data_IF_823355168321
#
_entry.id   IF_823355168321
#
_cell.length_a   1.000
_cell.length_b   1.000
_cell.length_c   1.000
_cell.angle_alpha   90.00
_cell.angle_beta   90.00
_cell.angle_gamma   90.00
#
_symmetry.space_group_name_H-M   'P 1'
#
loop_
_entity.id
_entity.type
_entity.pdbx_description
1 polymer ?
#
# COMPACT_ATOMS: atom_id res chain seq x y z
N UNK A 1 74.50 -1.43 22.54
CA UNK A 1 72.28 -0.56 22.92
C UNK A 1 72.01 -0.51 22.18
N UNK A 2 70.97 -1.82 22.12
CA UNK A 2 69.66 -2.02 21.55
C UNK A 2 68.95 -1.20 21.21
N UNK A 3 68.68 -0.28 20.61
CA UNK A 3 67.12 0.14 20.56
C UNK A 3 65.84 -0.44 20.02
N UNK A 4 65.39 -1.22 20.73
CA UNK A 4 64.00 -2.16 20.34
C UNK A 4 62.50 -1.14 20.12
N UNK A 5 62.59 -0.79 18.75
CA UNK A 5 60.96 -0.09 18.50
C UNK A 5 59.87 -0.86 18.91
N UNK A 6 58.82 -0.94 19.47
CA UNK A 6 57.66 -1.29 19.80
C UNK A 6 56.76 -0.57 18.90
N UNK A 7 55.84 -1.01 17.96
CA UNK A 7 54.73 -0.58 17.12
C UNK A 7 53.96 -1.04 17.98
N UNK A 8 52.69 0.03 18.69
CA UNK A 8 51.36 0.23 19.20
C UNK A 8 50.64 -0.06 17.98
N UNK A 9 50.37 -1.15 17.52
CA UNK A 9 49.16 -1.00 16.30
C UNK A 9 47.43 -1.10 17.21
N UNK A 10 47.17 0.25 17.50
CA UNK A 10 45.94 0.47 17.76
C UNK A 10 45.01 -0.14 16.65
N UNK A 11 44.34 -1.23 17.07
CA UNK A 11 43.48 -1.30 16.61
C UNK A 11 42.09 -0.91 16.74
N UNK A 12 41.72 0.03 16.15
CA UNK A 12 40.35 0.88 16.60
C UNK A 12 39.68 -0.14 15.61
N UNK A 13 38.52 -0.77 16.33
CA UNK A 13 37.57 -1.48 15.84
C UNK A 13 36.77 -0.42 15.41
N UNK A 14 36.58 -0.35 13.55
CA UNK A 14 35.65 0.27 13.43
C UNK A 14 34.25 -0.16 13.31
N UNK A 15 33.71 0.10 14.66
CA UNK A 15 32.43 -0.01 14.65
C UNK A 15 31.76 0.72 13.56
N UNK A 16 31.11 -0.29 12.70
CA UNK A 16 30.44 0.17 11.24
C UNK A 16 29.10 -0.30 11.99
N UNK A 17 28.38 1.24 12.96
CA UNK A 17 27.34 1.45 13.09
C UNK A 17 26.19 1.01 11.88
N UNK A 18 25.63 -0.06 11.31
CA UNK A 18 25.16 0.01 10.01
C UNK A 18 24.80 1.42 9.98
N UNK A 19 24.51 1.45 8.83
CA UNK A 19 23.59 2.60 8.17
C UNK A 19 22.19 2.59 8.25
N UNK A 20 21.64 3.00 9.11
CA UNK A 20 20.25 2.67 9.22
C UNK A 20 19.49 2.62 7.41
N UNK A 21 19.46 1.32 7.51
CA UNK A 21 18.43 0.92 6.39
C UNK A 21 17.14 0.91 6.94
N UNK A 22 16.25 1.72 6.02
CA UNK A 22 14.98 1.75 6.76
C UNK A 22 14.26 0.30 6.02
N UNK A 23 13.81 -0.22 6.62
CA UNK A 23 13.55 -1.74 6.39
C UNK A 23 12.09 -2.27 7.22
N UNK A 24 11.36 -3.05 5.98
CA UNK A 24 10.15 -3.61 6.98
C UNK A 24 10.48 -4.89 7.59
N UNK A 25 9.95 -5.28 8.83
CA UNK A 25 10.64 -6.07 9.52
C UNK A 25 9.51 -7.12 9.82
N UNK A 26 9.68 -7.98 10.17
CA UNK A 26 9.09 -9.43 10.01
C UNK A 26 9.43 -10.48 11.26
N UNK A 27 8.52 -10.76 12.61
CA UNK A 27 9.11 -12.01 13.27
C UNK A 27 7.67 -12.74 14.04
N UNK A 28 7.99 -14.24 13.96
CA UNK A 28 6.95 -15.00 14.69
C UNK A 28 7.73 -15.59 15.69
N UNK A 29 7.56 -15.93 16.88
CA UNK A 29 7.88 -17.21 17.68
C UNK A 29 7.21 -18.44 17.74
N UNK A 30 7.56 -19.19 18.65
CA UNK A 30 9.40 -19.82 18.24
C UNK A 30 9.58 -20.29 16.82
N UNK A 31 8.44 -20.22 15.84
CA UNK A 31 8.82 -20.36 14.30
C UNK A 31 9.09 -19.10 13.23
N UNK A 32 10.58 -18.72 13.17
CA UNK A 32 10.52 -17.83 12.16
C UNK A 32 9.90 -18.09 10.90
N UNK A 33 9.59 -16.48 10.33
CA UNK A 33 8.96 -16.26 8.99
C UNK A 33 9.79 -16.96 7.87
N UNK A 34 9.96 -17.90 7.22
CA UNK A 34 11.34 -18.78 6.22
C UNK A 34 10.40 -19.23 5.08
N UNK A 35 10.74 -19.18 3.75
CA UNK A 35 10.27 -20.08 2.73
C UNK A 35 9.67 -21.41 2.77
N UNK A 36 10.34 -22.37 3.99
CA UNK A 36 9.67 -23.31 4.34
C UNK A 36 8.56 -23.31 5.23
N UNK A 37 8.23 -22.19 5.80
CA UNK A 37 7.36 -21.77 6.72
C UNK A 37 7.13 -20.44 7.02
N UNK A 38 5.88 -20.04 6.04
CA UNK A 38 5.78 -18.81 5.28
C UNK A 38 5.22 -18.30 6.49
N UNK A 39 4.89 -16.62 6.88
CA UNK A 39 3.95 -16.56 7.99
C UNK A 39 2.66 -15.71 7.16
N UNK A 40 1.73 -16.31 7.65
CA UNK A 40 0.25 -15.77 7.43
C UNK A 40 0.28 -14.47 7.39
N UNK A 41 0.00 -13.57 6.64
CA UNK A 41 -0.82 -11.94 7.19
C UNK A 41 -1.95 -11.94 6.69
N UNK A 42 -2.07 -11.07 7.64
CA UNK A 42 -4.17 -10.35 7.41
C UNK A 42 -4.00 -8.92 7.93
N UNK A 43 -4.36 -8.33 7.32
CA UNK A 43 -4.93 -6.27 7.55
C UNK A 43 -6.09 -6.33 7.11
N UNK A 44 -6.91 -5.28 7.73
CA UNK A 44 -7.60 -4.31 7.49
C UNK A 44 -7.62 -2.78 7.41
N UNK A 45 -8.71 -2.43 6.50
CA UNK A 45 -8.44 -1.02 6.17
C UNK A 45 -8.94 -0.41 8.05
N UNK A 46 -7.90 1.09 8.18
CA UNK A 46 -8.60 1.48 9.51
C UNK A 46 -8.78 2.64 9.12
N UNK A 47 -9.34 3.96 10.18
CA UNK A 47 -9.39 5.35 9.89
C UNK A 47 -10.60 5.31 9.46
N UNK A 48 -11.00 6.43 9.08
CA UNK A 48 -12.19 7.34 8.12
C UNK A 48 -11.62 8.13 7.26
N UNK A 49 -12.02 7.87 5.58
CA UNK A 49 -11.96 9.03 4.98
C UNK A 49 -12.52 10.43 4.76
N UNK A 50 -13.50 10.12 5.76
CA UNK A 50 -15.02 11.28 5.98
C UNK A 50 -15.75 10.89 6.99
N UNK A 51 -15.82 12.20 7.97
CA UNK A 51 -15.99 12.29 9.26
C UNK A 51 -17.65 12.33 9.40
N UNK A 52 -18.57 12.38 8.25
CA UNK A 52 -19.56 12.44 8.22
C UNK A 52 -20.28 10.82 7.79
N UNK A 53 -18.81 10.18 7.19
CA UNK A 53 -19.01 8.98 6.69
C UNK A 53 -18.32 8.32 7.44
N UNK A 54 -17.94 7.75 8.75
CA UNK A 54 -17.10 6.88 9.44
C UNK A 54 -16.68 5.19 9.02
N UNK A 55 -17.97 5.03 8.53
CA UNK A 55 -17.96 3.53 8.08
C UNK A 55 -16.84 3.08 6.98
N UNK A 56 -16.97 4.19 6.21
CA UNK A 56 -15.94 4.58 4.80
C UNK A 56 -14.44 4.50 5.46
N UNK A 57 -13.69 3.33 4.73
CA UNK A 57 -12.03 3.77 5.05
C UNK A 57 -11.32 4.12 4.08
N UNK A 58 -11.72 3.83 2.83
CA UNK A 58 -11.03 3.55 1.43
C UNK A 58 -11.89 4.62 0.18
N UNK A 59 -11.31 5.26 -0.39
CA UNK A 59 -11.77 6.34 -0.89
C UNK A 59 -10.84 6.30 -2.56
N UNK A 60 -11.48 6.38 -3.78
CA UNK A 60 -10.86 5.64 -4.88
C UNK A 60 -11.82 7.17 -5.80
N UNK A 61 -10.96 7.83 -6.46
CA UNK A 61 -11.85 9.22 -7.32
C UNK A 61 -11.04 8.68 -9.10
N UNK A 62 -11.85 8.75 -9.76
CA UNK A 62 -11.54 8.69 -11.16
C UNK A 62 -12.65 9.56 -12.24
N UNK A 63 -12.00 10.27 -12.61
CA UNK A 63 -12.95 11.93 -13.24
C UNK A 63 -13.87 11.58 -12.00
N UNK A 64 -15.79 11.93 -12.86
CA UNK A 64 -16.74 12.47 -11.42
C UNK A 64 -16.85 11.14 -10.65
N UNK A 65 -16.52 9.73 -10.99
CA UNK A 65 -17.16 8.54 -10.07
C UNK A 65 -15.98 8.91 -8.71
N UNK A 66 -16.60 9.14 -7.19
CA UNK A 66 -16.19 8.88 -6.11
C UNK A 66 -16.28 7.76 -5.94
N UNK A 67 -15.67 6.38 -5.71
CA UNK A 67 -16.03 5.02 -5.10
C UNK A 67 -15.36 5.18 -3.63
N UNK A 68 -16.17 4.70 -2.68
CA UNK A 68 -16.13 4.25 -1.10
C UNK A 68 -16.10 3.22 -0.73
N UNK A 69 -15.23 2.75 0.15
CA UNK A 69 -15.35 0.90 0.32
C UNK A 69 -15.20 1.08 1.91
N UNK A 70 -16.12 0.51 3.04
CA UNK A 70 -16.49 -0.25 3.89
C UNK A 70 -15.02 -0.68 4.37
N UNK A 71 -15.00 -1.76 3.81
CA UNK A 71 -14.02 -2.24 4.25
C UNK A 71 -12.82 -2.85 3.29
N UNK A 72 -11.66 -2.66 3.36
CA UNK A 72 -10.12 -3.49 2.96
C UNK A 72 -10.33 -4.54 4.06
N UNK A 73 -9.76 -5.55 3.00
CA UNK A 73 -9.21 -6.80 4.03
C UNK A 73 -7.87 -7.43 3.41
N UNK A 74 -7.10 -7.93 3.58
CA UNK A 74 -5.96 -8.72 3.11
C UNK A 74 -5.37 -10.01 4.21
N UNK A 75 -5.51 -11.11 3.75
CA UNK A 75 -5.09 -11.92 3.99
C UNK A 75 -4.27 -13.11 3.26
N UNK A 76 -2.99 -12.93 3.31
CA UNK A 76 -1.76 -13.83 2.63
C UNK A 76 -1.87 -15.33 3.43
N UNK A 77 -1.81 -16.55 2.83
CA UNK A 77 -1.39 -17.61 3.29
C UNK A 77 -0.14 -18.42 2.12
N UNK A 78 0.15 -17.95 1.27
CA UNK A 78 1.23 -17.81 0.66
C UNK A 78 2.23 -16.93 0.12
N UNK A 79 3.47 -17.34 -0.34
CA UNK A 79 4.33 -16.04 -0.88
C UNK A 79 3.74 -15.31 -2.14
N UNK A 80 3.13 -15.87 -3.27
CA UNK A 80 2.28 -15.63 -4.15
C UNK A 80 1.61 -14.52 -3.66
N UNK A 81 0.64 -14.85 -2.35
CA UNK A 81 -0.34 -13.69 -2.40
C UNK A 81 -0.19 -12.73 -1.13
N UNK A 82 1.57 -12.59 -0.98
CA UNK A 82 2.30 -11.72 0.45
C UNK A 82 2.61 -12.16 1.66
N UNK A 83 2.23 -13.87 1.73
CA UNK A 83 3.02 -14.50 2.88
C UNK A 83 4.25 -14.03 3.26
N UNK A 84 4.72 -13.70 4.67
CA UNK A 84 5.96 -13.51 4.50
C UNK A 84 7.23 -14.69 4.79
N UNK A 85 8.43 -14.68 3.95
CA UNK A 85 9.32 -15.52 4.24
C UNK A 85 10.13 -15.38 4.59
N UNK A 86 10.62 -13.27 5.26
CA UNK A 86 11.86 -12.85 5.60
C UNK A 86 11.55 -12.15 6.74
N UNK A 87 12.95 -11.90 7.30
CA UNK A 87 12.79 -11.54 8.80
C UNK A 87 13.19 -9.72 8.52
N UNK A 88 14.00 -9.40 7.55
CA UNK A 88 14.02 -7.73 6.68
C UNK A 88 13.80 -8.03 5.46
N UNK A 89 12.96 -6.95 5.08
CA UNK A 89 12.54 -6.62 3.58
C UNK A 89 12.83 -5.02 3.15
N UNK A 90 13.92 -4.96 1.78
CA UNK A 90 13.34 -3.50 1.05
C UNK A 90 11.67 -3.53 0.73
N UNK A 91 10.57 -4.76 0.67
CA UNK A 91 9.57 -4.65 -0.10
C UNK A 91 8.55 -5.12 0.64
N UNK A 92 7.95 -4.60 0.67
CA UNK A 92 6.40 -5.66 1.52
C UNK A 92 4.73 -5.48 0.07
N UNK A 93 4.85 -7.16 0.01
CA UNK A 93 3.62 -7.18 -0.61
C UNK A 93 2.32 -7.29 -0.13
N UNK A 94 1.06 -7.18 -0.69
CA UNK A 94 0.06 -7.30 0.31
C UNK A 94 -1.05 -7.32 -1.09
N UNK A 95 -1.86 -8.47 -0.92
CA UNK A 95 -3.21 -8.50 -1.66
C UNK A 95 -4.51 -8.19 -0.38
N UNK A 96 -5.03 -6.74 -1.34
CA UNK A 96 -6.31 -6.35 -0.62
C UNK A 96 -7.69 -6.27 -1.06
N UNK A 97 -8.62 -7.04 -0.56
CA UNK A 97 -9.80 -7.24 -1.07
C UNK A 97 -10.64 -5.96 -0.40
N UNK A 98 -11.49 -5.38 -1.49
CA UNK A 98 -12.42 -4.19 -1.23
C UNK A 98 -13.61 -4.77 -1.06
N UNK A 99 -14.45 -3.81 -0.14
CA UNK A 99 -16.06 -4.37 0.13
C UNK A 99 -16.92 -3.48 0.54
N UNK A 100 -17.81 -4.04 0.25
CA UNK A 100 -18.95 -2.57 0.83
C UNK A 100 -18.99 -1.03 -0.41
N UNK A 101 -18.38 -1.36 -0.95
CA UNK A 101 -17.82 -0.35 -1.91
C UNK A 101 -19.78 0.45 -2.85
N UNK A 102 -19.61 1.64 -2.66
CA UNK A 102 -20.38 2.44 -3.41
C UNK A 102 -20.17 3.41 -4.22
N UNK A 103 -20.66 3.90 -5.31
CA UNK A 103 -20.34 5.15 -6.02
C UNK A 103 -21.14 5.66 -6.02
N UNK A 104 -20.64 6.94 -5.68
CA UNK A 104 -21.12 8.51 -5.20
C UNK A 104 -21.26 9.03 -6.52
N UNK A 105 -22.58 9.34 -7.02
CA UNK A 105 -22.82 9.22 -8.73
C UNK A 105 -23.85 10.81 -8.32
N UNK A 106 -23.34 12.38 -9.15
CA UNK A 106 -24.56 13.32 -8.92
C UNK A 106 -25.27 12.88 -10.41
N UNK A 107 -26.63 13.40 -9.49
CA UNK A 107 -27.92 12.74 -10.70
C UNK A 107 -28.56 14.32 -10.43
N UNK A 108 -28.22 15.31 -11.27
CA UNK A 108 -28.87 17.10 -11.26
C UNK A 108 -28.38 17.37 -9.91
N UNK A 109 -29.79 17.70 -9.17
CA UNK A 109 -29.45 18.02 -7.44
C UNK A 109 -29.42 17.29 -6.64
N UNK A 110 -29.67 15.69 -7.19
CA UNK A 110 -29.57 14.59 -6.08
C UNK A 110 -28.13 13.96 -6.07
N UNK A 111 -27.32 13.27 -5.18
CA UNK A 111 -26.38 12.61 -5.08
C UNK A 111 -26.88 11.36 -4.21
N UNK A 112 -26.73 10.27 -5.53
CA UNK A 112 -26.91 8.72 -5.20
C UNK A 112 -26.32 7.71 -4.73
N UNK A 113 -26.01 6.83 -4.23
CA UNK A 113 -25.04 5.97 -3.66
C UNK A 113 -25.10 4.83 -4.69
N UNK A 114 -24.42 4.00 -5.33
CA UNK A 114 -24.74 3.24 -6.22
C UNK A 114 -23.84 2.29 -6.18
N UNK A 115 -24.08 0.31 -6.07
CA UNK A 115 -23.07 -0.06 -5.25
C UNK A 115 -22.45 -0.41 -6.92
N UNK A 116 -21.04 -0.64 -5.92
CA UNK A 116 -20.21 -0.99 -6.93
C UNK A 116 -19.09 -1.89 -6.55
N UNK A 117 -18.74 -2.99 -7.15
CA UNK A 117 -17.89 -3.97 -7.37
C UNK A 117 -16.33 -3.70 -7.48
N UNK A 118 -15.77 -3.77 -6.67
CA UNK A 118 -14.40 -3.83 -7.01
C UNK A 118 -13.43 -4.99 -7.06
N UNK A 119 -12.68 -4.66 -8.42
CA UNK A 119 -12.12 -6.03 -9.01
C UNK A 119 -12.71 -6.83 -9.12
N UNK A 120 -13.94 -7.44 -9.54
CA UNK A 120 -14.96 -8.29 -9.87
C UNK A 120 -14.75 -8.99 -8.34
N UNK A 121 -14.22 -8.38 -6.97
CA UNK A 121 -14.85 -9.33 -6.16
C UNK A 121 -13.33 -9.52 -5.51
N UNK A 122 -12.24 -9.68 -6.28
CA UNK A 122 -11.33 -10.16 -5.76
C UNK A 122 -9.88 -9.11 -5.38
N UNK A 123 -8.82 -9.27 -4.60
CA UNK A 123 -7.75 -9.29 -4.53
C UNK A 123 -7.29 -7.80 -5.14
N UNK A 124 -6.79 -6.87 -4.86
CA UNK A 124 -5.47 -6.20 -5.62
C UNK A 124 -4.53 -5.96 -4.95
N UNK A 125 -3.41 -6.52 -5.43
CA UNK A 125 -2.27 -6.37 -5.18
C UNK A 125 -1.50 -5.33 -5.05
N UNK A 126 -0.82 -4.78 -3.68
CA UNK A 126 -0.15 -3.66 -4.20
C UNK A 126 1.43 -4.08 -3.36
N UNK A 127 2.43 -3.52 -4.07
CA UNK A 127 3.95 -3.78 -3.43
C UNK A 127 4.29 -2.85 -3.01
N UNK A 128 5.27 -2.35 -1.79
CA UNK A 128 4.90 -1.14 -1.05
C UNK A 128 7.11 -1.28 -1.11
N UNK A 129 7.28 -0.59 -1.54
CA UNK A 129 9.05 -0.33 -1.58
C UNK A 129 9.95 0.86 -0.77
N UNK A 130 10.19 0.45 0.28
CA UNK A 130 11.40 1.64 0.95
C UNK A 130 12.44 2.27 -0.23
N UNK A 131 12.82 2.00 -1.42
CA UNK A 131 13.83 2.82 -1.86
C UNK A 131 13.08 2.78 -3.24
N UNK A 132 13.44 3.76 -3.94
CA UNK A 132 12.94 4.34 -5.59
C UNK A 132 13.63 3.74 -6.62
N UNK A 133 12.82 3.60 -7.83
CA UNK A 133 13.26 3.49 -9.28
C UNK A 133 13.81 4.74 -9.43
N UNK A 134 14.74 4.23 -10.29
CA UNK A 134 16.08 5.74 -10.97
C UNK A 134 15.60 5.45 -12.18
N UNK A 135 15.10 5.65 -13.30
CA UNK A 135 15.17 6.29 -14.63
C UNK A 135 16.12 6.98 -15.22
N UNK A 136 16.96 6.32 -16.13
CA UNK A 136 18.07 7.07 -16.44
C UNK A 136 18.10 8.97 -16.06
N UNK A 137 19.49 8.86 -15.46
CA UNK A 137 20.82 9.97 -15.42
C UNK A 137 21.22 10.76 -14.43
N UNK A 138 20.40 10.66 -12.70
CA UNK A 138 21.19 11.55 -12.01
C UNK A 138 20.69 10.53 -10.74
N UNK A 139 21.56 10.02 -10.12
CA UNK A 139 21.69 9.29 -8.88
C UNK A 139 20.89 10.37 -7.79
N UNK A 140 19.47 9.50 -7.28
CA UNK A 140 19.04 9.53 -5.82
C UNK A 140 17.90 9.27 -5.98
N UNK A 141 17.36 8.29 -4.89
CA UNK A 141 16.18 7.12 -4.75
C UNK A 141 15.24 7.46 -4.59
N UNK A 142 13.78 7.44 -4.87
CA UNK A 142 12.35 8.04 -5.17
C UNK A 142 11.14 6.88 -4.51
N UNK A 143 10.97 6.92 -3.68
CA UNK A 143 10.48 5.88 -2.76
C UNK A 143 9.17 5.83 -4.17
N UNK A 144 8.65 4.20 -4.38
CA UNK A 144 7.38 3.84 -5.54
C UNK A 144 6.49 2.58 -4.67
N UNK A 145 5.14 2.90 -5.06
CA UNK A 145 4.18 1.32 -4.96
C UNK A 145 3.86 0.70 -6.44
N UNK A 146 4.16 -0.06 -6.51
CA UNK A 146 3.11 -0.83 -7.33
C UNK A 146 2.01 -1.53 -7.06
N UNK A 147 1.52 -0.90 -8.09
CA UNK A 147 -0.42 -1.21 -7.63
C UNK A 147 -0.67 -1.67 -8.93
N UNK A 148 -2.06 -2.96 -8.36
CA UNK A 148 -2.35 -4.22 -9.59
C UNK A 148 -1.54 -4.66 -10.37
N UNK A 149 -0.50 -5.35 -9.91
CA UNK A 149 -0.03 -6.89 -10.27
C UNK A 149 -0.80 -7.26 -11.46
N UNK A 150 -2.20 -7.31 -11.34
CA UNK A 150 -2.76 -7.40 -12.81
C UNK A 150 -3.61 -6.08 -12.89
N UNK A 151 -4.18 -5.81 -14.47
CA UNK A 151 -5.20 -4.97 -14.41
C UNK A 151 -6.57 -4.74 -13.80
N UNK A 152 -7.24 -4.00 -12.90
CA UNK A 152 -8.28 -3.68 -12.17
C UNK A 152 -8.93 -3.50 -12.87
N UNK A 153 -10.56 -3.75 -12.14
CA UNK A 153 -11.69 -2.79 -12.55
C UNK A 153 -12.76 -3.13 -12.03
N UNK A 154 -13.64 -1.86 -12.00
CA UNK A 154 -14.56 -1.38 -10.66
C UNK A 154 -16.23 -1.08 -11.89
N UNK A 155 -17.09 -1.95 -11.49
CA UNK A 155 -18.26 -2.42 -12.23
C UNK A 155 -19.40 -1.60 -10.86
N UNK A 156 -19.42 -0.25 -11.68
CA UNK A 156 -20.36 1.02 -10.94
C UNK A 156 -21.90 0.30 -11.64
N UNK A 157 -22.94 -0.31 -10.67
CA UNK A 157 -24.30 -0.60 -11.05
C UNK A 157 -23.72 -2.06 -11.83
N UNK A 158 -24.24 -3.41 -11.84
CA UNK A 158 -24.16 -4.30 -12.82
C UNK A 158 -24.34 -4.22 -14.42
N UNK A 159 -24.45 -2.91 -14.67
CA UNK A 159 -24.39 -3.16 -15.87
C UNK A 159 -23.99 -1.17 -16.45
N UNK A 160 -23.81 -0.40 -15.56
CA UNK A 160 -23.59 1.16 -15.46
C UNK A 160 -22.82 1.67 -16.44
N UNK A 161 -21.45 1.33 -15.93
CA UNK A 161 -19.87 1.80 -16.02
C UNK A 161 -18.88 0.90 -15.52
N UNK A 162 -18.05 0.47 -16.52
CA UNK A 162 -16.98 -0.24 -16.10
C UNK A 162 -15.21 0.71 -16.38
N UNK A 163 -14.97 0.54 -15.25
CA UNK A 163 -13.95 1.28 -15.15
C UNK A 163 -12.35 0.56 -15.40
N UNK A 164 -11.56 0.49 -15.71
CA UNK A 164 -10.22 -0.26 -16.20
C UNK A 164 -9.03 0.44 -15.07
N UNK A 165 -8.38 -0.16 -14.42
CA UNK A 165 -7.61 0.54 -13.30
C UNK A 165 -5.97 -0.37 -13.80
N UNK A 166 -5.14 0.10 -14.50
CA UNK A 166 -4.07 -0.69 -15.72
C UNK A 166 -3.04 -0.52 -13.92
N UNK A 167 -2.44 -1.70 -14.00
CA UNK A 167 -0.98 -1.69 -13.52
C UNK A 167 0.01 -1.25 -13.66
N UNK A 168 0.06 -0.49 -12.58
CA UNK A 168 1.12 0.99 -12.76
C UNK A 168 1.82 1.32 -11.18
N UNK A 169 2.97 1.91 -11.40
CA UNK A 169 3.78 2.69 -10.63
C UNK A 169 3.50 4.04 -10.28
N UNK A 170 3.36 4.19 -8.30
CA UNK A 170 2.55 5.45 -8.19
C UNK A 170 3.64 5.93 -7.03
N UNK A 171 4.52 7.02 -7.96
CA UNK A 171 5.90 7.78 -7.14
C UNK A 171 5.45 8.15 -5.34
N UNK A 172 5.94 7.82 -4.60
CA UNK A 172 5.69 7.94 -3.25
C UNK A 172 6.45 9.65 -2.82
N UNK A 173 7.46 10.03 -3.64
CA UNK A 173 8.00 11.59 -3.47
C UNK A 173 8.89 11.84 -4.45
N UNK A 174 9.20 13.30 -4.90
CA UNK A 174 10.06 13.53 -5.40
C UNK A 174 11.00 14.55 -4.78
N UNK A 175 12.47 14.23 -4.59
CA UNK A 175 13.42 14.83 -4.33
C UNK A 175 13.37 16.37 -4.62
N UNK A 176 13.38 16.42 -6.24
CA UNK A 176 13.51 17.33 -6.48
C UNK A 176 12.96 18.55 -6.93
N UNK A 177 11.48 18.11 -6.57
CA UNK A 177 10.28 19.67 -7.00
C UNK A 177 9.17 19.46 -5.67
N UNK A 178 9.49 20.30 -4.57
CA UNK A 178 8.79 20.50 -3.22
C UNK A 178 6.98 21.12 -3.81
N UNK A 179 7.04 21.24 -5.13
CA UNK A 179 5.54 21.45 -5.97
C UNK A 179 5.20 20.85 -6.66
N UNK A 180 5.41 19.45 -6.86
CA UNK A 180 4.76 18.81 -7.51
C UNK A 180 3.43 17.80 -7.14
N UNK A 181 2.21 17.27 -7.60
CA UNK A 181 1.16 16.65 -7.11
C UNK A 181 1.71 15.52 -6.69
N UNK A 182 2.19 15.42 -5.56
CA UNK A 182 3.34 14.13 -5.65
C UNK A 182 2.42 13.25 -4.72
N UNK A 183 1.88 12.03 -4.46
CA UNK A 183 1.63 11.04 -3.71
C UNK A 183 2.18 10.32 -2.52
N UNK A 184 1.59 9.44 -1.28
CA UNK A 184 2.43 8.99 -0.02
C UNK A 184 1.84 8.11 0.00
N UNK A 185 2.77 7.19 0.58
CA UNK A 185 2.84 6.09 1.14
C UNK A 185 3.64 6.12 2.61
N UNK A 186 3.04 6.36 3.95
CA UNK A 186 3.51 6.71 5.17
C UNK A 186 3.72 5.20 5.80
N UNK A 187 4.97 5.01 5.99
CA UNK A 187 4.87 3.58 6.93
C UNK A 187 4.64 3.93 8.54
N UNK A 188 4.24 3.67 9.11
CA UNK A 188 4.08 3.59 10.92
C UNK A 188 4.40 2.39 11.87
N UNK A 189 4.42 2.07 12.83
CA UNK A 189 4.43 1.05 13.58
C UNK A 189 2.96 1.35 14.54
N UNK A 190 2.25 0.55 14.95
CA UNK A 190 1.22 0.33 15.64
C UNK A 190 1.68 -0.60 17.10
N UNK A 191 2.09 -0.02 18.17
CA UNK A 191 2.21 -0.92 19.02
C UNK A 191 1.39 -1.42 20.44
N UNK A 192 0.65 -2.47 20.21
CA UNK A 192 -0.38 -3.29 20.99
C UNK A 192 0.11 -4.39 21.85
N UNK A 193 -0.30 -3.88 23.32
CA UNK A 193 -0.54 -4.76 24.47
C UNK A 193 -0.91 -6.23 24.12
N UNK A 194 -0.17 -7.05 24.57
CA UNK A 194 -0.64 -8.70 24.37
C UNK A 194 -0.37 -9.17 26.09
N UNK A 195 -1.08 -10.32 26.08
CA UNK A 195 -0.39 -11.47 27.19
C UNK A 195 1.07 -11.69 26.94
N UNK A 196 1.59 -12.05 27.70
CA UNK A 196 3.25 -12.53 27.89
C UNK A 196 3.02 -13.72 27.43
N UNK A 197 3.72 -14.18 26.54
CA UNK A 197 3.68 -15.77 25.41
C UNK A 197 5.30 -16.33 25.22
N UNK A 198 4.74 -17.27 24.37
CA UNK A 198 6.28 -17.69 24.19
C UNK A 198 6.07 -16.72 22.41
N UNK A 199 5.18 -16.50 22.02
CA UNK A 199 4.83 -16.13 20.65
C UNK A 199 5.42 -13.96 20.95
N UNK A 200 4.82 -13.78 22.46
CA UNK A 200 5.20 -12.63 22.46
C UNK A 200 5.87 -11.99 23.75
N UNK A 201 7.22 -12.49 24.01
CA UNK A 201 7.67 -12.25 25.27
C UNK A 201 7.42 -11.17 26.00
N UNK A 202 7.85 -9.59 24.97
CA UNK A 202 7.82 -8.20 24.99
C UNK A 202 6.50 -8.35 26.12
N UNK A 203 5.50 -8.88 25.91
CA UNK A 203 4.08 -8.49 26.24
C UNK A 203 3.31 -7.55 25.39
N UNK A 204 3.91 -6.83 23.87
CA UNK A 204 3.52 -6.10 23.20
C UNK A 204 3.80 -6.83 21.41
N UNK A 205 2.67 -7.05 20.69
CA UNK A 205 2.51 -6.84 19.46
C UNK A 205 2.74 -5.45 18.61
N UNK A 206 3.56 -6.02 17.59
CA UNK A 206 4.11 -4.58 16.48
C UNK A 206 3.04 -4.73 15.18
N UNK A 207 2.48 -4.17 14.42
CA UNK A 207 1.78 -4.23 13.81
C UNK A 207 2.23 -2.74 12.73
N UNK A 208 2.18 -3.57 11.32
CA UNK A 208 2.36 -1.91 10.43
C UNK A 208 1.09 -1.28 9.97
N UNK A 209 1.66 0.27 9.78
CA UNK A 209 0.40 1.11 9.46
C UNK A 209 1.13 1.79 8.14
N UNK A 210 -0.01 1.32 7.06
CA UNK A 210 0.29 1.81 5.80
C UNK A 210 -0.80 3.08 5.09
N UNK A 211 -0.71 4.32 5.37
CA UNK A 211 -1.38 5.13 5.17
C UNK A 211 -0.83 5.55 3.64
N UNK A 212 -2.10 5.53 2.83
CA UNK A 212 -2.01 5.92 1.13
C UNK A 212 -2.44 7.05 0.91
N UNK A 213 -2.10 8.02 0.28
CA UNK A 213 -2.25 9.10 -0.43
C UNK A 213 -2.06 8.95 -1.94
N UNK A 214 -2.73 8.33 -2.49
CA UNK A 214 -2.57 8.25 -4.20
C UNK A 214 -2.77 9.46 -4.91
N UNK A 215 -2.44 9.50 -6.18
CA UNK A 215 -2.75 11.32 -6.88
C UNK A 215 -2.11 10.63 -8.60
N UNK A 216 -2.98 11.10 -9.22
CA UNK A 216 -2.65 11.25 -10.85
C UNK A 216 -2.07 9.56 -11.15
N UNK A 217 -2.90 8.76 -11.09
CA UNK A 217 -3.34 7.40 -10.78
C UNK A 217 -3.68 7.11 -12.65
N UNK A 218 -3.40 6.41 -13.52
CA UNK A 218 -3.69 6.29 -14.64
C UNK A 218 -4.90 5.07 -14.63
N UNK A 219 -6.23 5.70 -15.19
CA UNK A 219 -7.10 4.77 -15.56
C UNK A 219 -8.03 5.15 -16.84
N UNK A 220 -9.13 4.17 -17.06
CA UNK A 220 -9.50 4.09 -18.54
C UNK A 220 -11.33 3.55 -18.25
N UNK A 221 -11.96 4.50 -19.08
CA UNK A 221 -13.29 4.25 -19.33
C UNK A 221 -13.30 2.53 -20.27
N UNK A 222 -13.77 1.43 -19.72
CA UNK A 222 -13.81 0.18 -20.39
C UNK A 222 -15.37 0.03 -21.05
N UNK A 223 -16.06 0.08 -20.27
CA UNK A 223 -17.64 -0.02 -21.04
C UNK A 223 -18.25 0.45 -20.31
N UNK A 224 -19.76 0.41 -21.16
CA UNK A 224 -20.94 1.33 -20.00
C UNK A 224 -21.30 2.79 -20.65
N UNK A 225 -22.50 2.90 -20.14
CA UNK A 225 -23.00 4.36 -20.32
C UNK A 225 -22.37 5.57 -19.24
N UNK A 226 -20.82 5.13 -19.00
CA UNK A 226 -19.74 5.83 -18.06
C UNK A 226 -19.38 6.93 -19.11
N UNK A 227 -19.18 6.94 -20.46
CA UNK A 227 -19.12 8.15 -21.86
C UNK A 227 -20.01 7.71 -23.08
N UNK A 228 -19.85 9.16 -23.81
CA UNK A 228 -20.91 9.03 -24.78
C UNK A 228 -22.01 9.96 -24.88
N UNK A 229 -23.13 9.94 -26.40
CA UNK A 229 -24.09 10.45 -26.02
C UNK A 229 -25.33 9.78 -25.07
N UNK A 230 -25.65 10.53 -24.21
CA UNK A 230 -26.29 10.49 -23.16
C UNK A 230 -25.61 9.63 -21.87
N UNK A 231 -24.42 9.46 -21.80
CA UNK A 231 -23.62 9.03 -20.42
C UNK A 231 -23.32 9.87 -19.87
N UNK A 232 -22.91 9.32 -18.68
CA UNK A 232 -22.20 10.59 -17.34
C UNK A 232 -21.71 11.33 -17.45
N UNK A 233 -20.28 10.93 -18.38
CA UNK A 233 -19.64 12.08 -18.54
C UNK A 233 -19.52 12.20 -20.37
N UNK A 234 -20.81 12.34 -20.72
CA UNK A 234 -21.27 12.62 -21.98
C UNK A 234 -19.77 13.43 -22.80
N UNK A 235 -18.96 14.59 -22.09
CA UNK A 235 -17.87 14.65 -23.48
C UNK A 235 -16.46 14.45 -22.51
N UNK A 236 -16.51 13.51 -21.75
CA UNK A 236 -15.47 12.72 -21.72
C UNK A 236 -14.60 11.67 -22.74
N UNK A 237 -13.24 11.93 -23.19
CA UNK A 237 -12.76 11.08 -24.22
C UNK A 237 -12.74 9.83 -23.43
N UNK A 238 -13.40 8.92 -24.06
CA UNK A 238 -12.90 6.93 -23.92
C UNK A 238 -11.37 6.71 -23.70
N UNK A 239 -10.73 7.93 -22.76
CA UNK A 239 -8.98 7.78 -23.35
C UNK A 239 -8.83 7.51 -21.76
N UNK A 240 -7.58 7.09 -21.66
CA UNK A 240 -6.50 7.10 -20.22
C UNK A 240 -6.55 8.31 -19.81
N UNK A 241 -6.74 8.39 -18.31
CA UNK A 241 -6.74 9.87 -17.93
C UNK A 241 -5.75 9.33 -16.64
N UNK A 242 -4.66 10.25 -16.43
CA UNK A 242 -3.97 10.70 -15.39
C UNK A 242 -4.36 11.41 -13.99
N UNK A 243 -5.63 11.37 -13.80
CA UNK A 243 -6.04 11.94 -12.53
C UNK A 243 -6.50 11.10 -11.38
N UNK A 244 -6.80 10.27 -11.48
CA UNK A 244 -7.02 9.25 -9.95
C UNK A 244 -6.21 9.23 -9.19
N UNK A 245 -7.23 9.13 -8.12
CA UNK A 245 -6.52 9.16 -6.58
C UNK A 245 -7.21 8.25 -5.92
N UNK A 246 -6.29 7.76 -5.13
CA UNK A 246 -6.57 6.69 -4.07
C UNK A 246 -6.75 7.19 -2.03
N UNK A 247 -7.45 7.19 -1.78
CA UNK A 247 -6.88 7.07 -0.27
C UNK A 247 -7.53 6.15 0.76
N UNK A 248 -6.34 5.91 1.64
CA UNK A 248 -6.90 4.63 2.35
C UNK A 248 -5.53 4.36 3.68
N UNK A 249 -6.37 3.78 4.84
CA UNK A 249 -5.14 3.17 5.71
C UNK A 249 -5.04 2.36 5.97
N UNK A 250 -4.01 1.19 5.67
CA UNK A 250 -4.28 -0.32 6.05
C UNK A 250 -3.54 -0.71 7.14
N UNK A 251 -4.12 -1.64 8.41
CA UNK A 251 -3.41 -2.19 9.07
C UNK A 251 -2.75 -3.34 9.11
N UNK A 252 -1.78 -3.90 9.34
CA UNK A 252 -1.05 -5.19 8.37
C UNK A 252 -0.31 -5.89 9.45
N UNK A 253 -0.57 -7.29 9.68
CA UNK A 253 -0.41 -7.87 10.72
C UNK A 253 0.72 -9.51 10.66
N UNK A 254 1.60 -10.19 10.98
CA UNK A 254 1.85 -11.32 11.10
C UNK A 254 0.95 -11.99 12.10
N UNK A 255 0.12 -13.39 11.14
CA UNK A 255 -0.43 -13.75 12.39
C UNK A 255 0.54 -14.64 13.54
N UNK A 256 0.14 -14.19 14.66
CA UNK A 256 0.92 -14.60 15.95
C UNK A 256 2.29 -14.29 15.83
N UNK A 257 2.52 -12.80 15.00
CA UNK A 257 3.68 -12.19 15.11
C UNK A 257 3.82 -10.89 15.38
N UNK A 258 4.99 -10.75 14.59
CA UNK A 258 5.16 -9.37 14.62
C UNK A 258 5.21 -8.49 12.66
N UNK A 259 4.52 -7.27 12.95
CA UNK A 259 5.36 -6.40 11.36
C UNK A 259 5.09 -5.78 11.48
N UNK A 260 6.36 -4.84 11.01
CA UNK A 260 6.44 -3.66 11.33
C UNK A 260 7.40 -2.87 10.15
N UNK A 261 7.93 -1.37 10.42
CA UNK A 261 9.19 -0.65 9.70
C UNK A 261 9.99 -0.10 10.63
N UNK A 262 11.62 -0.28 9.77
CA UNK A 262 12.46 0.62 10.92
C UNK A 262 12.69 1.82 9.90
N UNK A 263 13.31 3.04 10.91
CA UNK A 263 13.60 4.43 10.13
C UNK A 263 14.96 4.23 10.56
#
# INVERSE_FOLDING_TARGET
MTIGFAAVVCACAVFSAPAFAKEFTASRAPNPCSEAEPCKTKGKGIGSIDEARPEYTQQFKFGSFTIECKTAASKATVPAEGAITWATSSTFATEVKFGGCKTLAKFGSFTGAIGTKFNGGAPVKFVYHINGFVEEGSGETETEVEVGGAASSFKIGQKICTISWPAQTVPIGAIKNPEGEFTAAVYSNNSVPVKISNKFPSGLKETLVIANVFKAMTWEYEEGQCVGEGGFEEEAPKTEARNGTFKGTFEEEVLGGNLGFKE
#
